data_IF_989225914242
#
_entry.id   IF_989225914242
#
_cell.length_a   1.000
_cell.length_b   1.000
_cell.length_c   1.000
_cell.angle_alpha   90.00
_cell.angle_beta   90.00
_cell.angle_gamma   90.00
#
_symmetry.space_group_name_H-M   'P 1'
#
loop_
_entity.id
_entity.type
_entity.pdbx_description
1 polymer ?
#
# COMPACT_ATOMS: atom_id res chain seq x y z
N UNK A 1 17.05 -0.60 9.92
CA UNK A 1 15.68 0.73 10.22
C UNK A 1 15.91 2.22 9.19
N UNK A 2 17.02 2.64 8.61
CA UNK A 2 17.57 3.79 8.03
C UNK A 2 16.97 3.79 6.57
N UNK A 3 17.96 1.92 6.05
CA UNK A 3 17.81 1.53 4.99
C UNK A 3 16.42 1.54 4.33
N UNK A 4 15.78 1.27 5.42
CA UNK A 4 14.19 0.51 4.93
C UNK A 4 13.45 2.33 4.54
N UNK A 5 13.45 3.52 5.19
CA UNK A 5 13.07 4.49 5.33
C UNK A 5 13.39 4.98 3.37
N UNK A 6 15.07 4.74 3.53
CA UNK A 6 15.96 5.24 2.07
C UNK A 6 15.13 3.77 0.85
N UNK A 7 14.45 3.54 0.66
CA UNK A 7 14.24 2.19 0.45
C UNK A 7 12.63 3.03 -0.27
N UNK A 8 11.71 3.85 0.95
CA UNK A 8 10.56 4.70 0.42
C UNK A 8 10.93 5.70 -0.04
N UNK A 9 11.96 6.75 0.48
CA UNK A 9 12.68 7.82 -0.70
C UNK A 9 13.34 7.66 -1.38
N UNK A 10 13.18 6.61 -2.16
CA UNK A 10 14.02 6.14 -3.39
C UNK A 10 13.13 6.23 -4.27
N UNK A 11 11.87 5.93 -3.78
CA UNK A 11 10.28 5.29 -4.63
C UNK A 11 9.83 7.12 -5.20
N UNK A 12 9.36 7.64 -3.93
CA UNK A 12 8.75 9.03 -3.56
C UNK A 12 9.84 9.97 -2.46
N UNK A 13 10.15 10.90 -2.82
CA UNK A 13 10.71 11.43 -1.62
C UNK A 13 10.32 12.34 -0.46
N UNK A 14 8.72 12.87 -1.19
CA UNK A 14 7.62 13.13 -0.21
C UNK A 14 6.34 12.46 -0.09
N UNK A 15 7.22 11.47 -0.42
CA UNK A 15 6.06 10.06 0.21
C UNK A 15 5.42 10.20 1.50
N UNK A 16 4.33 10.88 2.05
CA UNK A 16 3.55 10.52 3.18
C UNK A 16 3.76 9.40 4.59
N UNK A 17 4.09 9.63 5.32
CA UNK A 17 4.13 8.75 6.55
C UNK A 17 3.20 7.41 6.96
N UNK A 18 2.22 8.15 6.37
CA UNK A 18 0.72 7.26 6.89
C UNK A 18 0.91 6.26 5.52
N UNK A 19 1.35 6.60 4.31
CA UNK A 19 1.39 5.43 2.78
C UNK A 19 2.65 4.56 2.97
N UNK A 20 3.10 5.27 4.09
CA UNK A 20 4.35 3.85 3.88
C UNK A 20 3.85 3.11 5.02
N UNK A 21 3.34 3.38 6.35
CA UNK A 21 2.71 2.64 6.99
C UNK A 21 1.69 1.86 6.41
N UNK A 22 0.49 2.36 5.63
CA UNK A 22 0.06 1.64 4.51
C UNK A 22 0.00 0.68 4.16
N UNK A 23 1.92 0.61 3.44
CA UNK A 23 2.03 -0.50 3.00
C UNK A 23 2.78 -1.57 3.35
N UNK A 24 3.67 -1.19 4.46
CA UNK A 24 3.85 -2.34 5.40
C UNK A 24 2.62 -2.68 6.38
N UNK A 25 1.39 -2.46 6.46
CA UNK A 25 0.24 -3.32 6.40
C UNK A 25 -0.03 -3.84 5.40
N UNK A 26 0.06 -3.52 4.60
CA UNK A 26 -0.51 -4.52 3.33
C UNK A 26 0.09 -5.54 3.03
N UNK A 27 1.79 -5.31 3.15
CA UNK A 27 2.79 -5.99 3.05
C UNK A 27 3.26 -7.29 4.13
N UNK A 28 2.69 -7.24 5.31
CA UNK A 28 2.46 -7.98 6.76
C UNK A 28 0.99 -8.99 6.50
N UNK A 29 0.43 -8.69 5.72
CA UNK A 29 -0.71 -9.22 5.85
C UNK A 29 -0.78 -11.13 5.01
N UNK A 30 -1.57 -11.90 5.74
CA UNK A 30 -1.10 -13.51 5.13
C UNK A 30 -2.30 -13.57 3.53
N UNK A 31 -3.19 -12.54 3.49
CA UNK A 31 -4.20 -12.26 2.93
C UNK A 31 -4.50 -10.83 2.37
N UNK A 32 -5.49 -11.21 1.31
CA UNK A 32 -5.89 -9.99 0.41
C UNK A 32 -6.72 -9.01 1.72
N UNK A 33 -6.18 -7.71 2.11
CA UNK A 33 -6.77 -7.06 3.50
C UNK A 33 -7.98 -6.49 2.99
N UNK A 34 -8.71 -6.38 3.53
CA UNK A 34 -10.46 -5.36 3.02
C UNK A 34 -9.83 -3.61 3.54
N UNK A 35 -10.42 -2.93 2.44
CA UNK A 35 -10.34 -1.38 2.96
C UNK A 35 -10.64 -1.14 4.21
N UNK A 36 -11.55 -1.73 4.70
CA UNK A 36 -12.18 -1.62 5.94
C UNK A 36 -11.11 -1.92 6.95
N UNK A 37 -10.50 -2.60 6.92
CA UNK A 37 -9.25 -2.78 8.54
C UNK A 37 -8.02 -2.43 7.93
N UNK A 38 -7.90 -2.15 6.30
CA UNK A 38 -6.79 -1.03 6.65
C UNK A 38 -7.15 0.50 6.96
N UNK A 39 -8.78 0.85 7.07
CA UNK A 39 -9.38 2.14 7.76
C UNK A 39 -8.90 1.86 9.36
N UNK A 40 -9.24 0.60 9.95
CA UNK A 40 -9.00 0.90 11.53
C UNK A 40 -7.88 0.50 11.30
N UNK A 41 -7.00 0.18 11.21
CA UNK A 41 -5.34 0.05 11.69
C UNK A 41 -4.94 1.35 11.45
N UNK A 42 -5.31 2.09 10.32
CA UNK A 42 -4.21 3.20 9.77
C UNK A 42 -5.11 4.44 10.95
N UNK A 43 -6.42 4.27 11.56
CA UNK A 43 -6.74 5.35 12.27
C UNK A 43 -7.52 6.36 11.39
N UNK A 44 -8.16 6.15 10.18
CA UNK A 44 -8.37 7.25 9.52
C UNK A 44 -9.71 7.15 8.94
N UNK A 45 -9.75 8.35 8.13
CA UNK A 45 -11.16 8.21 7.35
C UNK A 45 -11.00 7.00 6.19
N UNK A 46 -12.50 6.85 5.64
CA UNK A 46 -12.18 6.18 4.26
C UNK A 46 -11.45 6.77 2.90
N UNK A 47 -11.73 7.58 3.07
CA UNK A 47 -11.20 8.68 2.27
C UNK A 47 -9.53 9.36 1.75
N UNK A 48 -9.39 9.00 3.35
CA UNK A 48 -8.07 8.94 3.24
C UNK A 48 -7.12 7.67 3.23
N UNK A 49 -7.75 6.66 3.40
CA UNK A 49 -7.46 5.33 3.15
C UNK A 49 -7.29 5.20 1.65
N UNK A 50 -8.26 5.54 0.91
CA UNK A 50 -8.39 5.75 -0.43
C UNK A 50 -7.18 6.55 -1.30
N UNK A 51 -6.95 7.47 -0.34
CA UNK A 51 -6.14 8.07 -0.95
C UNK A 51 -4.62 7.27 -0.73
N UNK A 52 -4.45 7.11 0.56
CA UNK A 52 -3.08 6.02 1.07
C UNK A 52 -3.13 4.99 -0.22
N UNK A 53 -3.83 4.01 -0.15
CA UNK A 53 -3.99 3.18 -1.23
C UNK A 53 -3.72 3.32 -2.86
N UNK A 54 -4.40 4.46 -3.21
CA UNK A 54 -4.35 5.32 -4.49
C UNK A 54 -2.74 5.33 -5.14
N UNK A 55 -2.09 6.48 -3.82
CA UNK A 55 -0.83 6.63 -4.01
C UNK A 55 0.53 5.36 -4.18
N UNK A 56 -0.05 4.46 -3.43
CA UNK A 56 0.90 3.46 -3.46
C UNK A 56 0.07 1.94 -5.33
N UNK A 57 -1.07 2.58 -5.40
CA UNK A 57 -1.62 1.93 -6.67
C UNK A 57 -0.69 2.40 -8.10
N UNK A 58 -1.12 1.85 -9.43
CA UNK A 58 -0.53 2.27 -10.68
C UNK A 58 -0.86 3.48 -10.56
N UNK A 59 -2.10 4.22 -10.09
CA UNK A 59 -2.72 5.87 -10.48
C UNK A 59 -3.23 6.29 -9.04
N UNK A 60 -2.53 7.43 -8.82
CA UNK A 60 -2.96 8.13 -7.37
C UNK A 60 -3.95 9.23 -7.81
N UNK A 61 -4.44 9.90 -8.86
CA UNK A 61 -5.29 10.76 -9.60
C UNK A 61 -5.24 10.56 -11.40
N UNK A 62 -6.65 10.60 -11.95
CA UNK A 62 -6.82 10.49 -13.38
C UNK A 62 -5.41 11.11 -13.76
N UNK A 63 -4.41 10.63 -14.43
CA UNK A 63 -2.94 10.95 -15.22
C UNK A 63 -1.86 10.71 -14.20
N UNK A 64 -2.09 10.39 -13.41
CA UNK A 64 -0.82 10.64 -12.53
C UNK A 64 -0.32 9.44 -11.99
N UNK A 65 0.56 8.99 -12.75
CA UNK A 65 0.96 7.64 -12.18
C UNK A 65 1.46 7.59 -10.45
N UNK A 66 0.98 6.54 -9.70
CA UNK A 66 1.24 6.30 -8.41
C UNK A 66 2.35 4.87 -8.43
N UNK A 67 3.19 4.29 -7.26
CA UNK A 67 3.94 4.05 -7.07
C UNK A 67 3.70 1.70 -8.08
N UNK A 68 2.48 1.84 -8.41
CA UNK A 68 1.91 0.83 -8.54
C UNK A 68 2.72 -0.80 -7.87
N UNK A 69 2.48 -0.37 -6.73
CA UNK A 69 3.25 -1.26 -5.59
C UNK A 69 1.55 -2.60 -4.88
N UNK A 70 0.45 -1.77 -5.28
CA UNK A 70 -0.56 -2.50 -4.51
C UNK A 70 -1.85 -2.32 -5.58
N UNK A 71 -2.61 -2.99 -5.18
CA UNK A 71 -3.53 -2.80 -6.14
C UNK A 71 -4.99 -3.04 -5.82
N UNK A 72 -6.18 -2.28 -5.34
CA UNK A 72 -7.52 -2.21 -5.35
C UNK A 72 -8.60 -2.88 -6.37
N UNK A 73 -9.25 -4.22 -5.70
CA UNK A 73 -10.37 -4.91 -6.33
C UNK A 73 -11.36 -5.43 -5.61
N UNK A 74 -12.58 -5.48 -6.46
CA UNK A 74 -13.73 -5.95 -6.21
C UNK A 74 -13.67 -7.36 -5.49
N UNK A 75 -13.93 -7.40 -4.28
CA UNK A 75 -14.30 -8.73 -3.52
C UNK A 75 -15.44 -9.94 -4.46
N UNK A 76 -14.79 -11.27 -4.38
CA UNK A 76 -15.57 -11.77 -5.69
C UNK A 76 -17.16 -12.24 -4.91
N UNK A 77 -16.59 -12.46 -3.30
CA UNK A 77 -18.40 -13.03 -2.93
C UNK A 77 -18.74 -11.78 -2.23
N UNK A 78 -18.19 -10.17 -2.00
CA UNK A 78 -19.50 -9.36 -1.97
C UNK A 78 -18.85 -7.73 -2.96
N UNK A 79 -19.12 -7.64 -3.66
CA UNK A 79 -18.66 -6.46 -4.97
C UNK A 79 -18.65 -5.03 -4.06
N UNK A 80 -19.58 -4.81 -3.13
CA UNK A 80 -19.79 -3.86 -2.19
C UNK A 80 -18.58 -3.75 -0.91
N UNK A 81 -17.25 -4.27 -1.04
CA UNK A 81 -16.42 -4.59 -0.62
C UNK A 81 -14.98 -4.78 -1.58
N UNK A 82 -14.27 -3.59 -0.93
CA UNK A 82 -12.59 -3.69 -1.74
C UNK A 82 -11.88 -4.35 -0.56
N UNK A 83 -10.89 -4.93 -1.64
CA UNK A 83 -9.66 -5.82 -0.91
C UNK A 83 -8.32 -5.15 -1.75
N UNK A 84 -7.08 -5.32 -0.69
CA UNK A 84 -6.24 -4.81 -1.33
C UNK A 84 -4.83 -6.15 -1.11
N UNK A 85 -4.09 -6.15 -2.28
CA UNK A 85 -2.97 -6.91 -2.31
C UNK A 85 -2.08 -6.04 -2.86
N UNK A 86 -0.62 -6.94 -2.94
CA UNK A 86 0.33 -6.71 -3.56
C UNK A 86 0.34 -6.80 -4.82
N UNK A 87 0.99 -6.17 -5.86
CA UNK A 87 1.28 -6.36 -7.04
C UNK A 87 2.66 -6.76 -7.56
N UNK A 88 2.94 -7.73 -8.62
CA UNK A 88 4.22 -8.48 -8.73
C UNK A 88 5.46 -7.42 -8.19
N UNK A 89 5.24 -6.00 -8.48
CA UNK A 89 6.41 -4.90 -8.17
C UNK A 89 6.05 -4.83 -6.58
N UNK A 90 4.74 -4.80 -6.10
CA UNK A 90 5.14 -4.63 -4.89
C UNK A 90 5.47 -6.28 -3.58
N UNK A 91 5.60 -7.31 -4.43
CA UNK A 91 5.87 -8.57 -4.12
C UNK A 91 7.56 -8.28 -4.09
N UNK A 92 7.94 -8.04 -5.05
CA UNK A 92 9.38 -7.50 -5.66
C UNK A 92 9.95 -6.08 -4.47
N UNK A 93 9.74 -5.25 -4.13
CA UNK A 93 10.10 -4.29 -3.20
C UNK A 93 9.32 -4.82 -1.89
N UNK A 94 8.51 -5.79 -1.54
CA UNK A 94 8.87 -6.41 0.07
C UNK A 94 9.91 -6.94 0.30
N UNK A 95 10.07 -7.90 -0.49
CA UNK A 95 11.68 -8.84 -0.74
C UNK A 95 12.66 -7.97 0.01
N UNK A 96 12.63 -6.73 -0.88
CA UNK A 96 14.27 -6.11 -0.88
C UNK A 96 13.92 -5.39 0.62
N UNK A 97 12.88 -4.81 1.17
CA UNK A 97 12.86 -4.20 2.12
C UNK A 97 12.78 -5.30 3.79
N UNK A 98 12.62 -6.65 3.20
CA UNK A 98 12.65 -7.60 4.40
C UNK A 98 14.26 -7.74 4.28
N UNK A 99 14.77 -7.53 2.96
CA UNK A 99 16.53 -8.24 2.89
C UNK A 99 17.20 -6.76 4.03
N UNK A 100 17.01 -5.67 4.50
CA UNK A 100 17.41 -4.47 4.75
C UNK A 100 17.29 -4.08 6.47
N UNK A 101 15.79 -4.98 6.29
CA UNK A 101 14.71 -5.48 8.10
C UNK A 101 15.64 -6.48 8.78
N UNK A 102 16.29 -7.44 7.88
CA UNK A 102 17.25 -8.49 8.79
C UNK A 102 18.11 -7.91 9.67
#
# INVERSE_FOLDING_TARGET
MYQAVQLFRDLDPELPTKTVVCFVLIANADKDIPMRDLQNALDTSSSSTTRNVAHLSAHYKPKVPGLGLVEAFEDLNDRRYKRVRLTPKGKAFRIRLDSVMG
#
